data_IF_476461946827
#
_entry.id   IF_476461946827
#
_cell.length_a   1.000
_cell.length_b   1.000
_cell.length_c   1.000
_cell.angle_alpha   90.00
_cell.angle_beta   90.00
_cell.angle_gamma   90.00
#
_symmetry.space_group_name_H-M   'P 1'
#
loop_
_entity.id
_entity.type
_entity.pdbx_description
1 polymer ?
#
# COMPACT_ATOMS: atom_id res chain seq x y z
N UNK A 1 4.31 1.35 -15.07
CA UNK A 1 4.88 0.13 -16.16
C UNK A 1 5.08 -1.08 -15.12
N UNK A 2 4.82 -2.36 -15.73
CA UNK A 2 4.78 -3.84 -15.73
C UNK A 2 6.52 -3.80 -15.06
N UNK A 3 6.71 -4.45 -14.44
CA UNK A 3 8.51 -4.92 -14.07
C UNK A 3 8.16 -6.33 -14.42
N UNK A 4 9.43 -7.38 -15.41
CA UNK A 4 9.61 -7.93 -15.79
C UNK A 4 10.45 -8.48 -15.57
N UNK A 5 10.57 -10.08 -15.21
CA UNK A 5 12.31 -10.16 -14.46
C UNK A 5 12.46 -11.90 -15.27
N UNK A 6 13.68 -12.32 -15.68
CA UNK A 6 14.20 -13.80 -15.59
C UNK A 6 14.59 -14.18 -14.12
N UNK A 7 13.83 -15.41 -13.88
CA UNK A 7 14.49 -15.90 -12.34
C UNK A 7 15.70 -17.11 -12.61
N UNK A 8 16.65 -16.50 -13.60
CA UNK A 8 18.29 -17.35 -14.06
C UNK A 8 18.79 -16.22 -14.15
N UNK A 9 18.88 -15.27 -14.87
CA UNK A 9 19.80 -14.24 -14.56
C UNK A 9 19.82 -13.04 -13.55
N UNK A 10 20.64 -13.01 -13.37
CA UNK A 10 20.68 -11.83 -12.16
C UNK A 10 20.29 -10.66 -12.80
N UNK A 11 19.25 -9.68 -12.04
CA UNK A 11 18.82 -8.83 -12.20
C UNK A 11 19.22 -7.50 -12.84
N UNK A 12 20.61 -7.21 -12.52
CA UNK A 12 21.63 -6.27 -13.24
C UNK A 12 21.94 -6.28 -14.61
N UNK A 13 21.76 -7.29 -15.11
CA UNK A 13 22.05 -7.30 -16.62
C UNK A 13 21.26 -7.83 -17.53
N UNK A 14 19.45 -7.98 -16.73
CA UNK A 14 18.25 -8.54 -17.68
C UNK A 14 18.48 -7.33 -19.02
N UNK A 15 18.83 -7.62 -20.03
CA UNK A 15 18.41 -7.11 -21.62
C UNK A 15 17.21 -7.79 -22.14
N UNK A 16 16.13 -7.12 -22.54
CA UNK A 16 15.09 -7.41 -22.55
C UNK A 16 14.79 -7.55 -24.57
N UNK A 17 14.65 -8.29 -24.82
CA UNK A 17 14.51 -8.61 -26.53
C UNK A 17 13.20 -8.96 -26.57
N UNK A 18 12.46 -8.59 -27.50
CA UNK A 18 10.95 -8.97 -28.37
C UNK A 18 10.74 -9.95 -29.33
N UNK A 19 10.74 -11.00 -28.50
CA UNK A 19 10.78 -12.46 -30.16
C UNK A 19 9.88 -11.90 -31.22
N UNK A 20 10.45 -12.72 -32.34
CA UNK A 20 9.06 -12.35 -33.36
C UNK A 20 7.69 -12.44 -32.93
N UNK A 21 7.40 -13.59 -32.36
CA UNK A 21 5.95 -14.31 -31.80
C UNK A 21 5.53 -13.36 -30.71
N UNK A 22 5.80 -12.00 -30.44
CA UNK A 22 5.23 -11.02 -29.54
C UNK A 22 6.18 -11.14 -28.26
N UNK A 23 6.48 -11.82 -27.56
CA UNK A 23 6.86 -12.78 -26.19
C UNK A 23 8.28 -12.24 -25.83
N UNK A 24 7.85 -11.08 -25.04
CA UNK A 24 9.32 -10.37 -24.09
C UNK A 24 10.06 -11.88 -23.28
N UNK A 25 11.01 -11.62 -24.26
CA UNK A 25 12.31 -12.93 -23.66
C UNK A 25 13.64 -12.09 -22.89
N UNK A 26 14.11 -13.19 -22.51
CA UNK A 26 16.04 -12.48 -21.83
C UNK A 26 16.93 -12.30 -22.96
N UNK A 27 17.69 -11.50 -23.09
CA UNK A 27 18.66 -11.36 -23.98
C UNK A 27 19.93 -12.16 -23.83
N UNK A 28 19.94 -13.06 -22.66
CA UNK A 28 21.30 -13.76 -22.41
C UNK A 28 21.06 -15.30 -22.10
N UNK A 29 19.46 -15.41 -22.05
CA UNK A 29 19.47 -16.93 -22.36
C UNK A 29 18.47 -17.56 -22.30
N UNK A 30 17.59 -16.40 -23.71
CA UNK A 30 16.26 -16.78 -24.13
C UNK A 30 15.16 -16.83 -23.86
N UNK A 31 15.26 -17.32 -22.52
CA UNK A 31 13.75 -17.79 -21.53
C UNK A 31 13.12 -16.58 -21.70
N UNK A 32 11.62 -16.82 -21.46
CA UNK A 32 10.40 -15.43 -21.39
C UNK A 32 10.25 -15.30 -20.12
N UNK A 33 10.06 -13.64 -20.06
CA UNK A 33 9.86 -12.97 -18.75
C UNK A 33 9.19 -13.61 -18.14
N UNK A 34 8.89 -13.35 -16.97
CA UNK A 34 7.63 -13.39 -15.79
C UNK A 34 7.43 -11.94 -15.19
N UNK A 35 5.85 -11.79 -15.34
CA UNK A 35 5.80 -10.38 -14.96
C UNK A 35 5.39 -10.50 -13.01
N UNK A 36 6.64 -9.28 -12.55
CA UNK A 36 6.52 -9.05 -11.36
C UNK A 36 5.13 -8.77 -10.67
N UNK A 37 4.63 -9.24 -9.29
CA UNK A 37 3.39 -8.70 -9.17
C UNK A 37 3.75 -7.06 -8.92
N UNK A 38 3.12 -5.76 -8.93
CA UNK A 38 3.80 -4.93 -8.95
C UNK A 38 3.16 -4.76 -7.59
N UNK A 39 2.18 -5.79 -6.75
CA UNK A 39 1.91 -5.31 -5.34
C UNK A 39 1.77 -6.65 -4.74
N UNK A 40 2.27 -6.74 -3.87
CA UNK A 40 2.65 -7.93 -2.70
C UNK A 40 1.68 -7.78 -1.50
N UNK A 41 0.76 -8.74 -1.90
CA UNK A 41 -0.33 -9.09 -1.18
C UNK A 41 -0.02 -8.87 0.56
N UNK A 42 1.43 -9.29 1.13
CA UNK A 42 1.54 -9.58 1.89
C UNK A 42 1.59 -8.00 2.46
N UNK A 43 1.87 -6.77 2.07
CA UNK A 43 2.64 -5.52 1.87
C UNK A 43 1.06 -4.68 2.72
N UNK A 44 0.11 -5.29 2.01
CA UNK A 44 -1.25 -5.20 1.89
C UNK A 44 -1.68 -5.30 3.85
N UNK A 45 -1.50 -6.56 3.81
CA UNK A 45 -1.97 -6.69 4.97
C UNK A 45 -1.53 -6.20 6.00
N UNK A 46 0.08 -6.03 6.02
CA UNK A 46 0.76 -5.39 6.91
C UNK A 46 0.34 -3.89 7.13
N UNK A 47 -0.04 -3.27 5.96
CA UNK A 47 -0.77 -1.75 6.11
C UNK A 47 -2.20 -1.95 6.95
N UNK A 48 -2.82 -2.95 6.60
CA UNK A 48 -3.85 -2.87 7.39
C UNK A 48 -3.77 -2.97 8.75
N UNK A 49 -3.20 -4.00 8.60
CA UNK A 49 -2.54 -4.19 10.23
C UNK A 49 -2.16 -3.28 11.19
N UNK A 50 -1.24 -2.80 10.33
CA UNK A 50 -0.44 -1.42 10.82
C UNK A 50 -1.68 -0.20 11.55
N UNK A 51 -1.94 -0.18 10.35
CA UNK A 51 -3.15 1.51 10.56
C UNK A 51 -4.50 0.91 11.69
N UNK A 52 -4.93 -0.36 11.47
CA UNK A 52 -5.81 -0.72 12.71
C UNK A 52 -5.28 -0.44 14.38
N UNK A 53 -4.03 -0.53 14.51
CA UNK A 53 -2.84 0.02 15.64
C UNK A 53 -3.29 1.35 15.64
N UNK A 54 -2.48 2.00 14.44
CA UNK A 54 -2.40 3.23 14.85
C UNK A 54 -3.26 4.23 14.44
N UNK A 55 -4.70 3.58 14.12
CA UNK A 55 -6.34 4.54 14.39
C UNK A 55 -6.57 4.89 15.57
N UNK A 56 -6.82 4.03 16.62
CA UNK A 56 -7.23 4.62 18.28
C UNK A 56 -5.91 5.20 19.14
N UNK A 57 -4.58 5.60 18.36
CA UNK A 57 -4.01 6.62 19.14
C UNK A 57 -3.71 7.72 18.35
N UNK A 58 -4.12 7.76 17.47
CA UNK A 58 -4.24 8.86 16.14
C UNK A 58 -5.83 9.63 16.84
N UNK A 59 -7.06 8.29 17.05
CA UNK A 59 -8.31 9.52 17.49
C UNK A 59 -7.70 9.61 19.16
N UNK A 60 -7.34 9.29 19.88
CA UNK A 60 -6.67 10.06 21.36
C UNK A 60 -6.09 11.12 20.79
N UNK A 61 -4.99 11.51 20.21
CA UNK A 61 -4.53 12.25 20.24
C UNK A 61 -5.06 13.79 19.22
N UNK A 62 -6.21 13.42 18.17
CA UNK A 62 -6.98 14.32 17.96
C UNK A 62 -7.73 14.55 19.26
N UNK A 63 -8.23 13.97 19.84
CA UNK A 63 -9.09 14.19 21.10
C UNK A 63 -8.38 15.32 22.29
N UNK A 64 -7.29 14.85 22.38
CA UNK A 64 -6.22 15.57 23.57
C UNK A 64 -6.12 16.92 22.94
N UNK A 65 -5.91 16.50 21.42
CA UNK A 65 -5.86 18.15 20.69
C UNK A 65 -7.10 19.10 21.10
N UNK A 66 -8.39 18.22 20.22
CA UNK A 66 -9.59 19.30 20.70
C UNK A 66 -9.51 19.47 21.91
N UNK A 67 -9.23 19.06 23.01
CA UNK A 67 -9.81 18.93 24.68
C UNK A 67 -8.57 20.15 24.73
N UNK A 68 -6.98 20.44 24.77
CA UNK A 68 -6.48 21.96 24.24
C UNK A 68 -7.13 22.76 23.56
N UNK A 69 -7.44 22.84 22.57
CA UNK A 69 -8.10 23.52 21.76
C UNK A 69 -9.39 24.19 22.51
N UNK A 70 -10.38 23.07 22.82
CA UNK A 70 -11.64 23.57 23.23
C UNK A 70 -11.90 24.08 24.70
N UNK A 71 -10.63 24.18 25.00
CA UNK A 71 -10.37 25.15 26.69
C UNK A 71 -10.08 26.60 26.33
N UNK A 72 -10.04 26.73 24.77
CA UNK A 72 -10.57 28.45 24.77
C UNK A 72 -11.74 28.67 24.07
N UNK A 73 -12.88 27.97 24.13
CA UNK A 73 -13.82 28.79 23.49
C UNK A 73 -15.27 27.05 24.42
N UNK A 74 -16.34 27.61 24.69
CA UNK A 74 -17.45 26.53 25.63
C UNK A 74 -18.17 26.21 23.89
N UNK A 75 -18.84 25.49 24.20
CA UNK A 75 -19.36 24.65 23.50
C UNK A 75 -20.47 24.52 21.95
N UNK A 76 -19.94 23.40 21.55
CA UNK A 76 -21.12 22.74 20.97
C UNK A 76 -20.90 22.18 19.55
N UNK A 77 -20.20 20.86 20.03
CA UNK A 77 -20.46 19.29 19.29
C UNK A 77 -21.05 18.16 19.81
N UNK A 78 -22.13 18.23 19.38
CA UNK A 78 -23.45 17.58 19.60
C UNK A 78 -22.89 15.90 19.24
N UNK A 79 -23.63 14.68 19.84
CA UNK A 79 -22.94 13.59 19.69
C UNK A 79 -23.01 12.98 18.78
N UNK A 80 -21.91 12.23 17.71
CA UNK A 80 -22.04 11.72 16.82
C UNK A 80 -21.95 10.03 16.83
N UNK A 81 -22.64 9.85 18.02
CA UNK A 81 -23.23 8.64 18.35
C UNK A 81 -24.29 7.62 18.17
N UNK A 82 -25.35 8.89 17.45
CA UNK A 82 -26.85 8.59 17.71
C UNK A 82 -27.17 7.59 15.98
N UNK A 83 -26.36 6.74 15.29
CA UNK A 83 -26.60 6.68 13.96
C UNK A 83 -26.15 5.04 13.40
N UNK A 84 -26.01 4.73 14.75
CA UNK A 84 -25.76 2.82 14.57
C UNK A 84 -27.25 1.98 15.32
N UNK A 85 -27.80 2.45 15.69
CA UNK A 85 -28.77 1.42 16.82
C UNK A 85 -30.59 2.38 16.91
N UNK A 86 -31.12 2.08 15.15
CA UNK A 86 -32.46 1.48 15.62
C UNK A 86 -32.92 1.36 13.87
#
# INVERSE_FOLDING_TARGET
>A
MSRYYCPFCSSRYQLTKTRRDGVLICGQCDEPLIKSPLINSKKIFGLVAASAFLAPLLIMILFVIEEINTDEFPTNSEPLVRLSFK
#
